data_IF_657489718249
#
_entry.id   IF_657489718249
#
_cell.length_a   1.000
_cell.length_b   1.000
_cell.length_c   1.000
_cell.angle_alpha   90.00
_cell.angle_beta   90.00
_cell.angle_gamma   90.00
#
_symmetry.space_group_name_H-M   'P 1'
#
loop_
_entity.id
_entity.type
_entity.pdbx_description
1 polymer ?
#
# COMPACT_ATOMS: atom_id res chain seq x y z
N UNK A 1 39.37 -6.40 35.04
CA UNK A 1 39.27 -5.89 33.51
C UNK A 1 38.82 -7.20 32.55
N UNK A 2 37.54 -7.24 31.99
CA UNK A 2 36.97 -6.38 31.79
C UNK A 2 36.11 -7.15 31.12
N UNK A 3 34.03 -6.32 32.21
CA UNK A 3 32.97 -5.72 31.88
C UNK A 3 32.52 -6.37 30.69
N UNK A 4 30.98 -6.38 31.14
CA UNK A 4 30.30 -6.32 30.44
C UNK A 4 30.03 -6.80 29.20
N UNK A 5 28.48 -7.45 28.30
CA UNK A 5 27.35 -7.48 28.70
C UNK A 5 27.04 -8.76 27.97
N UNK A 6 26.84 -10.06 28.22
CA UNK A 6 25.56 -10.58 28.27
C UNK A 6 24.39 -10.55 27.27
N UNK A 7 23.87 -11.28 26.63
CA UNK A 7 22.49 -11.77 26.30
C UNK A 7 22.04 -11.01 24.75
N UNK A 8 22.27 -11.61 23.68
CA UNK A 8 21.13 -11.62 22.77
C UNK A 8 21.51 -10.43 21.26
N UNK A 9 22.29 -11.16 20.68
CA UNK A 9 22.29 -10.60 18.74
C UNK A 9 21.48 -11.86 18.29
N UNK A 10 20.13 -11.37 18.37
CA UNK A 10 19.13 -12.36 17.41
C UNK A 10 18.24 -10.87 17.13
N UNK A 11 18.02 -10.78 15.69
CA UNK A 11 17.22 -10.08 15.33
C UNK A 11 17.06 -8.67 15.15
N UNK A 12 17.17 -7.92 13.84
CA UNK A 12 17.01 -6.78 13.01
C UNK A 12 16.92 -6.77 11.60
N UNK A 13 16.42 -7.66 11.40
CA UNK A 13 16.07 -6.95 9.55
C UNK A 13 15.04 -6.16 10.16
N UNK A 14 15.12 -4.68 9.67
CA UNK A 14 13.86 -3.54 9.66
C UNK A 14 13.41 -3.64 8.68
N UNK A 15 12.74 -4.39 8.26
CA UNK A 15 11.82 -4.39 7.47
C UNK A 15 11.27 -2.62 7.17
N UNK A 16 11.34 -2.28 5.97
CA UNK A 16 10.70 -0.82 5.79
C UNK A 16 9.68 -1.21 4.95
N UNK A 17 8.71 -1.32 5.92
CA UNK A 17 7.38 -1.03 5.19
C UNK A 17 7.20 0.09 4.59
N UNK A 18 7.35 -0.09 2.95
CA UNK A 18 6.83 1.21 1.97
C UNK A 18 5.74 1.34 2.40
N UNK A 19 5.07 2.07 3.36
CA UNK A 19 3.65 2.10 2.71
C UNK A 19 3.88 3.25 1.79
N UNK A 20 2.78 2.91 0.74
CA UNK A 20 2.78 3.99 -0.16
C UNK A 20 1.81 4.85 0.32
N UNK A 21 2.64 6.53 -0.29
CA UNK A 21 2.09 7.72 0.59
C UNK A 21 1.14 7.57 0.06
N UNK A 22 -0.26 7.68 0.35
CA UNK A 22 -1.17 7.48 -0.46
C UNK A 22 -1.31 9.28 -0.80
N UNK A 23 -0.87 10.14 -0.48
CA UNK A 23 -0.69 11.45 -0.74
C UNK A 23 -0.91 11.72 -2.15
N UNK A 24 0.24 10.77 -2.79
CA UNK A 24 0.72 10.66 -4.05
C UNK A 24 -0.70 10.63 -4.96
N UNK A 25 -1.62 9.86 -4.61
CA UNK A 25 -2.80 9.30 -5.29
C UNK A 25 -3.42 10.69 -5.31
N UNK A 26 -3.45 11.80 -4.86
CA UNK A 26 -4.33 12.96 -4.93
C UNK A 26 -4.04 13.82 -5.58
N UNK A 27 -2.89 14.12 -6.27
CA UNK A 27 -2.10 14.51 -7.50
C UNK A 27 -2.52 13.73 -8.75
N UNK A 28 -3.13 12.93 -8.71
CA UNK A 28 -3.58 12.17 -9.93
C UNK A 28 -5.11 13.10 -10.87
N UNK A 29 -4.82 13.75 -11.71
CA UNK A 29 -5.84 14.38 -12.48
C UNK A 29 -7.47 13.38 -13.11
N UNK A 30 -7.08 12.31 -13.58
CA UNK A 30 -7.92 11.43 -13.88
C UNK A 30 -8.50 10.91 -12.76
N UNK A 31 -9.84 10.73 -12.66
CA UNK A 31 -10.73 10.24 -11.83
C UNK A 31 -10.77 9.12 -11.46
N UNK A 32 -11.04 8.14 -12.49
CA UNK A 32 -10.51 6.48 -12.34
C UNK A 32 -9.09 6.46 -11.84
N UNK A 33 -8.28 6.86 -12.46
CA UNK A 33 -6.93 6.50 -12.04
C UNK A 33 -6.62 6.71 -10.34
N UNK A 34 -7.20 7.84 -10.01
CA UNK A 34 -6.74 8.28 -8.68
C UNK A 34 -7.72 7.74 -7.87
N UNK A 35 -9.02 6.74 -8.21
CA UNK A 35 -9.77 6.16 -7.44
C UNK A 35 -8.75 4.76 -7.34
N UNK A 36 -8.47 3.94 -8.23
CA UNK A 36 -7.76 3.26 -8.49
C UNK A 36 -6.18 3.26 -7.65
N UNK A 37 -5.74 4.27 -7.80
CA UNK A 37 -4.40 4.35 -6.45
C UNK A 37 -4.39 4.55 -5.49
N UNK A 38 -6.41 5.23 -4.98
CA UNK A 38 -6.69 5.23 -3.21
C UNK A 38 -7.08 3.76 -3.04
N UNK A 39 -7.67 3.58 -3.78
CA UNK A 39 -8.00 1.76 -3.60
C UNK A 39 -7.09 0.47 -3.28
N UNK A 40 -5.29 0.66 -3.85
CA UNK A 40 -4.65 -0.11 -3.37
C UNK A 40 -3.94 0.73 -2.64
N UNK A 41 -3.50 1.69 -2.05
CA UNK A 41 -3.26 2.50 -1.35
C UNK A 41 -3.88 2.15 0.07
N UNK A 42 -5.45 1.86 0.20
CA UNK A 42 -5.90 1.67 1.22
C UNK A 42 -6.33 0.39 1.20
N UNK A 43 -6.33 -0.61 0.66
CA UNK A 43 -6.74 -2.05 0.61
C UNK A 43 -8.05 -1.88 0.61
N UNK A 44 -9.03 -0.98 0.06
CA UNK A 44 -10.10 -0.95 -0.01
C UNK A 44 -11.22 -0.94 -1.65
N UNK A 45 -11.48 -2.41 -1.51
CA UNK A 45 -11.93 -2.98 -2.70
C UNK A 45 -13.04 -2.07 -2.95
N UNK A 46 -14.13 -1.76 -2.21
CA UNK A 46 -15.45 -1.22 -2.34
C UNK A 46 -14.95 0.62 -2.92
N UNK A 47 -14.10 1.14 -2.90
CA UNK A 47 -13.47 2.29 -3.31
C UNK A 47 -13.58 1.98 -5.46
N UNK A 48 -12.99 0.68 -5.29
CA UNK A 48 -13.01 0.32 -6.74
C UNK A 48 -14.43 0.30 -7.57
N UNK A 49 -15.62 0.31 -7.05
CA UNK A 49 -16.78 0.43 -7.21
C UNK A 49 -17.53 1.98 -8.22
N UNK A 50 -16.03 3.08 -8.00
CA UNK A 50 -16.37 4.40 -8.22
C UNK A 50 -15.94 4.16 -9.48
N UNK A 51 -14.96 3.34 -9.98
CA UNK A 51 -14.56 3.56 -11.65
C UNK A 51 -15.33 3.37 -12.33
N UNK A 52 -15.47 4.09 -13.30
CA UNK A 52 -16.45 4.29 -14.63
C UNK A 52 -15.89 3.15 -15.43
N UNK A 53 -14.51 3.23 -15.82
CA UNK A 53 -14.30 2.23 -17.05
C UNK A 53 -14.40 0.95 -16.50
N UNK A 54 -15.52 -0.11 -16.87
CA UNK A 54 -15.73 -1.34 -16.39
C UNK A 54 -14.64 -2.58 -16.21
N UNK A 55 -13.47 -2.12 -17.27
CA UNK A 55 -12.08 -2.91 -17.22
C UNK A 55 -11.27 -2.38 -15.95
N UNK A 56 -11.53 -1.34 -15.94
CA UNK A 56 -10.07 -1.01 -15.27
C UNK A 56 -11.03 -1.33 -13.60
N UNK A 57 -12.11 -1.06 -13.74
CA UNK A 57 -12.76 -1.47 -12.11
C UNK A 57 -12.45 -3.26 -12.23
N UNK A 58 -12.51 -3.96 -13.20
CA UNK A 58 -12.16 -5.32 -12.69
C UNK A 58 -10.65 -5.59 -12.06
N UNK A 59 -9.82 -4.76 -13.16
CA UNK A 59 -8.64 -5.09 -12.24
C UNK A 59 -8.14 -4.71 -11.47
N UNK A 60 -9.08 -3.54 -10.56
CA UNK A 60 -8.45 -3.01 -9.13
C UNK A 60 -9.37 -4.07 -8.34
N UNK A 61 -10.49 -4.26 -8.74
CA UNK A 61 -10.75 -5.30 -7.24
C UNK A 61 -10.41 -6.79 -7.53
N UNK A 62 -9.75 -7.43 -8.72
CA UNK A 62 -8.82 -8.03 -8.45
C UNK A 62 -7.69 -7.61 -7.58
N UNK A 63 -6.66 -6.67 -8.15
CA UNK A 63 -5.25 -6.27 -7.30
C UNK A 63 -5.46 -6.15 -5.65
N UNK A 64 -7.06 -5.36 -5.34
CA UNK A 64 -6.97 -5.49 -3.73
C UNK A 64 -7.14 -6.51 -3.08
N UNK A 65 -7.87 -7.49 -3.67
CA UNK A 65 -8.43 -8.61 -3.19
C UNK A 65 -6.94 -10.06 -3.32
N UNK A 66 -5.82 -9.76 -3.91
CA UNK A 66 -5.13 -10.58 -3.60
C UNK A 66 -4.03 -10.14 -2.35
#
# INVERSE_FOLDING_TARGET
MIRHYLAGLLLGLTTTANAADTSSCYVIAEADARTYCLALAHNDAGRCYAIQDSAMRSRCLAEVRQ
#
